data_IF_764047512145
#
_entry.id   IF_764047512145
#
_cell.length_a   1.000
_cell.length_b   1.000
_cell.length_c   1.000
_cell.angle_alpha   90.00
_cell.angle_beta   90.00
_cell.angle_gamma   90.00
#
_symmetry.space_group_name_H-M   'P 1'
#
loop_
_entity.id
_entity.type
_entity.pdbx_description
1 polymer ?
#
# COMPACT_ATOMS: atom_id res chain seq x y z
N UNK A 1 33.16 -1.89 -1.23
CA UNK A 1 32.10 -1.49 -0.96
C UNK A 1 31.37 -0.50 -2.05
N UNK A 2 30.09 -0.72 -1.90
CA UNK A 2 29.19 -0.07 -2.99
C UNK A 2 29.22 1.20 -2.17
N UNK A 3 29.26 2.64 -3.17
CA UNK A 3 29.61 3.65 -2.76
C UNK A 3 27.94 4.13 -1.74
N UNK A 4 27.67 4.83 -1.11
CA UNK A 4 26.49 5.50 -0.78
C UNK A 4 25.91 6.40 -1.62
N UNK A 5 24.59 5.82 -1.97
CA UNK A 5 23.82 7.06 -2.93
C UNK A 5 22.77 7.97 -1.74
N UNK A 6 23.31 9.32 -2.25
CA UNK A 6 22.67 10.14 -1.92
C UNK A 6 21.26 10.91 -2.31
N UNK A 7 20.26 10.63 -1.22
CA UNK A 7 18.96 11.13 -1.72
C UNK A 7 18.10 12.00 -1.45
N UNK A 8 18.05 13.00 -1.88
CA UNK A 8 17.30 14.32 -1.74
C UNK A 8 16.36 14.46 -0.71
N UNK A 9 16.17 15.32 0.41
CA UNK A 9 15.37 15.65 1.61
C UNK A 9 14.02 15.26 0.65
N UNK A 10 12.89 14.84 1.80
CA UNK A 10 11.18 14.52 1.57
C UNK A 10 11.08 15.40 2.31
N UNK A 11 10.82 17.13 2.30
CA UNK A 11 10.51 17.76 3.02
C UNK A 11 8.81 17.94 3.41
N UNK A 12 8.02 17.34 2.16
CA UNK A 12 6.48 17.29 2.52
C UNK A 12 6.24 15.90 2.00
N UNK A 13 5.77 15.54 3.59
CA UNK A 13 5.28 14.27 3.84
C UNK A 13 3.88 14.43 4.39
N UNK A 14 2.71 12.79 3.54
CA UNK A 14 1.59 13.04 3.81
C UNK A 14 1.02 11.61 4.67
N UNK A 15 0.68 11.93 5.38
CA UNK A 15 0.04 10.02 6.30
C UNK A 15 -1.54 10.38 6.18
N UNK A 16 -1.55 9.58 5.04
CA UNK A 16 -2.95 9.26 4.83
C UNK A 16 -3.97 7.59 5.72
N UNK A 17 -5.00 7.94 5.73
CA UNK A 17 -5.75 6.77 6.83
C UNK A 17 -6.79 6.85 6.22
N UNK A 18 -7.50 5.83 5.92
CA UNK A 18 -9.16 5.36 5.66
C UNK A 18 -9.26 5.59 4.70
N UNK A 19 -8.62 5.63 3.65
CA UNK A 19 -8.68 5.77 1.79
C UNK A 19 -9.86 4.09 1.61
N UNK A 20 -9.96 2.78 2.43
CA UNK A 20 -10.91 2.20 2.65
C UNK A 20 -11.67 2.23 3.62
N UNK A 21 -13.01 2.76 4.26
CA UNK A 21 -13.19 3.17 5.54
C UNK A 21 -13.71 2.03 6.18
N UNK A 22 -13.48 0.79 6.31
CA UNK A 22 -13.29 -0.13 7.03
C UNK A 22 -12.23 -1.07 7.42
N UNK A 23 -10.99 -0.12 6.77
CA UNK A 23 -9.99 -0.34 7.42
C UNK A 23 -9.56 0.30 9.06
N UNK A 24 -9.18 0.27 9.49
CA UNK A 24 -9.31 1.29 10.61
C UNK A 24 -8.07 1.56 11.38
N UNK A 25 -6.55 0.91 11.07
CA UNK A 25 -5.68 1.22 11.58
C UNK A 25 -5.09 2.29 10.99
N UNK A 26 -5.26 2.63 10.25
CA UNK A 26 -5.12 4.52 9.60
C UNK A 26 -6.06 4.96 10.05
N UNK A 27 -7.39 4.57 9.96
CA UNK A 27 -8.71 5.54 10.92
C UNK A 27 -8.35 6.03 11.85
N UNK A 28 -7.93 5.21 12.63
CA UNK A 28 -7.66 5.69 14.41
C UNK A 28 -6.78 6.74 14.54
N UNK A 29 -4.94 5.79 13.68
CA UNK A 29 -3.91 6.72 14.05
C UNK A 29 -3.77 7.69 13.41
N UNK A 30 -4.25 8.48 12.09
CA UNK A 30 -4.91 9.17 11.77
C UNK A 30 -5.49 10.52 12.49
N UNK A 31 -6.77 10.17 13.41
CA UNK A 31 -7.47 10.43 14.11
C UNK A 31 -6.29 11.14 15.46
N UNK A 32 -5.95 9.68 15.90
CA UNK A 32 -5.24 10.10 17.49
C UNK A 32 -4.00 11.13 17.16
N UNK A 33 -3.57 10.91 15.61
CA UNK A 33 -2.49 12.10 15.86
C UNK A 33 -2.92 13.48 15.32
N UNK A 34 -4.31 13.74 14.23
CA UNK A 34 -4.12 15.07 14.54
C UNK A 34 -4.97 15.29 15.92
N UNK A 35 -5.57 14.53 16.57
CA UNK A 35 -5.86 15.25 18.43
C UNK A 35 -4.73 15.32 18.59
N UNK A 36 -3.30 14.98 18.94
CA UNK A 36 -2.49 15.09 19.47
C UNK A 36 -1.70 16.93 18.76
N UNK A 37 -1.57 17.00 17.56
CA UNK A 37 -1.14 18.09 16.48
C UNK A 37 -1.92 19.26 17.31
N UNK A 38 -3.27 19.49 17.93
CA UNK A 38 -3.69 20.44 18.34
C UNK A 38 -3.80 20.74 19.94
N UNK A 39 -3.16 19.11 20.47
CA UNK A 39 -2.81 19.63 22.28
C UNK A 39 -1.19 19.84 22.03
N UNK A 40 -0.11 19.44 20.92
CA UNK A 40 1.19 19.46 21.13
C UNK A 40 1.73 20.35 19.64
N UNK A 41 2.76 21.37 20.00
CA UNK A 41 3.33 21.31 18.78
C UNK A 41 4.63 20.87 18.33
N UNK A 42 3.64 20.07 17.25
CA UNK A 42 4.40 18.67 16.28
C UNK A 42 5.20 18.88 15.53
N UNK A 43 5.90 17.79 14.29
CA UNK A 43 6.86 18.28 13.39
C UNK A 43 5.57 18.13 12.10
N UNK A 44 5.65 19.20 11.33
CA UNK A 44 4.47 19.08 10.06
C UNK A 44 4.41 18.15 9.24
N UNK A 45 3.48 17.23 9.95
CA UNK A 45 2.97 15.78 8.78
C UNK A 45 1.97 15.95 8.24
N UNK A 46 1.56 16.39 7.15
CA UNK A 46 0.40 16.62 6.78
C UNK A 46 -0.98 15.17 7.11
N UNK A 47 -1.62 15.04 7.72
CA UNK A 47 -2.30 14.02 8.48
C UNK A 47 -3.91 14.11 7.34
N UNK A 48 -4.50 13.14 6.57
CA UNK A 48 -5.51 13.12 6.07
C UNK A 48 -6.47 11.99 6.25
N UNK A 49 -7.66 12.24 6.67
CA UNK A 49 -8.91 11.17 6.47
C UNK A 49 -9.34 10.90 4.62
N UNK A 50 -8.60 10.26 4.17
CA UNK A 50 -9.06 9.48 3.06
C UNK A 50 -10.46 9.47 2.54
N UNK A 51 -11.40 8.96 3.12
CA UNK A 51 -12.81 8.49 2.60
C UNK A 51 -13.35 8.52 3.56
N UNK A 52 -13.77 10.11 4.22
CA UNK A 52 -14.76 10.16 5.38
C UNK A 52 -16.37 9.94 5.66
N UNK A 53 -16.83 9.71 4.29
CA UNK A 53 -18.55 8.97 3.87
C UNK A 53 -18.33 7.57 3.81
N UNK A 54 -17.32 6.99 3.64
CA UNK A 54 -17.06 5.28 3.64
C UNK A 54 -17.12 5.26 4.96
N UNK A 55 -16.15 5.71 5.83
CA UNK A 55 -15.31 5.78 7.24
C UNK A 55 -16.82 5.84 7.97
N UNK A 56 -17.25 6.49 7.98
CA UNK A 56 -19.05 6.98 8.50
C UNK A 56 -19.84 5.66 8.48
N UNK A 57 -19.87 4.88 7.22
CA UNK A 57 -20.75 3.96 7.07
C UNK A 57 -19.65 2.28 7.51
N UNK A 58 -18.60 2.42 7.81
CA UNK A 58 -17.62 1.37 8.09
C UNK A 58 -17.84 0.92 6.63
N UNK A 59 -17.47 0.93 5.87
CA UNK A 59 -17.50 0.60 4.67
C UNK A 59 -16.39 0.58 3.49
N UNK A 60 -16.06 -0.43 3.17
CA UNK A 60 -14.42 0.07 2.09
C UNK A 60 -15.00 1.02 1.05
N UNK A 61 -15.78 1.47 0.60
CA UNK A 61 -16.41 2.85 -0.40
C UNK A 61 -17.83 2.54 -0.04
N UNK A 62 -18.50 4.01 -0.80
CA UNK A 62 -19.62 4.56 -0.65
C UNK A 62 -20.35 4.11 -2.37
N UNK A 63 -19.51 4.83 -3.46
CA UNK A 63 -20.03 4.19 -5.10
C UNK A 63 -19.32 3.21 -5.56
N UNK A 64 -17.64 3.90 -5.37
CA UNK A 64 -16.43 2.84 -6.16
C UNK A 64 -15.42 3.27 -5.18
N UNK A 65 -14.48 2.20 -5.47
CA UNK A 65 -13.19 2.01 -4.91
C UNK A 65 -12.43 3.66 -5.02
N UNK A 66 -12.25 4.23 -3.87
CA UNK A 66 -11.19 5.26 -3.97
C UNK A 66 -9.65 5.06 -4.52
N UNK A 67 -9.19 3.70 -3.99
CA UNK A 67 -8.32 3.82 -4.60
C UNK A 67 -8.12 3.36 -6.25
N UNK A 68 -9.18 3.90 -6.70
CA UNK A 68 -8.70 3.41 -8.20
C UNK A 68 -8.88 5.13 -9.31
N UNK A 69 -9.52 5.76 -8.29
CA UNK A 69 -10.08 6.79 -8.83
C UNK A 69 -8.75 8.09 -9.09
N UNK A 70 -7.78 7.60 -9.12
CA UNK A 70 -6.64 8.98 -9.22
C UNK A 70 -5.83 8.61 -10.70
N UNK A 71 -6.96 8.06 -11.67
CA UNK A 71 -6.03 8.60 -12.68
C UNK A 71 -6.28 9.41 -13.44
N UNK A 72 -5.49 9.94 -14.50
CA UNK A 72 -5.56 11.31 -15.08
C UNK A 72 -6.27 11.89 -15.80
N UNK A 73 -7.04 10.73 -16.80
CA UNK A 73 -8.60 10.41 -16.88
C UNK A 73 -9.69 11.04 -15.68
N UNK A 74 -9.72 10.45 -14.88
CA UNK A 74 -11.04 10.47 -13.89
C UNK A 74 -10.23 12.23 -13.09
N UNK A 75 -9.18 12.50 -12.49
CA UNK A 75 -8.95 13.60 -12.45
C UNK A 75 -9.27 14.64 -12.75
N UNK A 76 -9.41 14.52 -14.27
CA UNK A 76 -9.32 15.97 -15.25
C UNK A 76 -11.13 15.87 -15.68
N UNK A 77 -11.96 14.86 -15.20
CA UNK A 77 -13.61 14.93 -15.25
C UNK A 77 -14.42 16.06 -14.64
N UNK A 78 -14.88 16.98 -15.43
CA UNK A 78 -15.92 18.22 -14.64
C UNK A 78 -16.68 17.60 -13.85
N UNK A 79 -16.45 17.99 -12.52
CA UNK A 79 -17.79 17.25 -11.59
C UNK A 79 -19.20 18.35 -11.92
N UNK A 80 -20.23 17.38 -11.96
CA UNK A 80 -21.71 17.51 -12.19
C UNK A 80 -22.46 16.76 -10.57
N UNK A 81 -23.64 17.08 -10.77
CA UNK A 81 -24.40 16.44 -9.36
C UNK A 81 -24.65 14.57 -9.75
N UNK A 82 -24.18 14.10 -10.74
CA UNK A 82 -24.17 12.34 -11.00
C UNK A 82 -23.05 12.13 -10.76
N UNK A 83 -21.99 12.98 -10.43
CA UNK A 83 -20.69 12.06 -10.07
C UNK A 83 -20.10 11.25 -8.94
N UNK A 84 -19.80 10.32 -9.37
CA UNK A 84 -19.63 9.66 -7.94
C UNK A 84 -18.26 9.95 -6.98
N UNK A 85 -19.10 9.92 -5.53
CA UNK A 85 -18.45 10.54 -4.31
C UNK A 85 -16.90 10.43 -4.59
N UNK A 86 -16.41 9.09 -4.47
CA UNK A 86 -14.77 8.70 -4.69
C UNK A 86 -14.26 9.66 -5.33
N UNK A 87 -14.48 10.14 -6.58
CA UNK A 87 -14.47 10.38 -7.96
C UNK A 87 -14.20 11.95 -7.63
N UNK A 88 -15.32 12.59 -7.35
CA UNK A 88 -15.19 13.90 -6.57
C UNK A 88 -14.41 14.02 -5.14
N UNK A 89 -14.08 13.36 -4.45
CA UNK A 89 -13.03 13.23 -3.36
C UNK A 89 -11.64 12.87 -3.94
N UNK A 90 -11.24 12.27 -5.14
CA UNK A 90 -10.22 12.00 -5.32
C UNK A 90 -9.68 13.06 -6.20
N UNK A 91 -10.12 13.91 -6.72
CA UNK A 91 -10.37 15.46 -6.81
C UNK A 91 -9.80 16.43 -6.10
N UNK A 92 -10.68 16.45 -4.87
CA UNK A 92 -10.29 17.04 -3.47
C UNK A 92 -8.88 16.90 -3.30
N UNK A 93 -8.74 15.23 -3.04
CA UNK A 93 -7.12 14.90 -2.53
C UNK A 93 -6.41 14.94 -3.53
N UNK A 94 -6.36 15.20 -4.96
CA UNK A 94 -5.34 15.58 -5.97
C UNK A 94 -5.12 17.21 -6.00
N UNK A 95 -6.42 18.06 -5.18
CA UNK A 95 -5.97 19.77 -4.87
C UNK A 95 -5.37 20.03 -3.84
N UNK A 96 -5.65 18.74 -2.91
CA UNK A 96 -4.90 19.17 -1.41
C UNK A 96 -3.31 18.03 -1.06
N UNK A 97 -3.32 17.42 -1.98
CA UNK A 97 -1.85 16.43 -2.02
C UNK A 97 -0.48 16.26 -3.36
N UNK A 98 -1.69 17.05 -4.31
CA UNK A 98 -1.28 17.22 -5.49
C UNK A 98 -0.92 18.67 -6.11
N UNK A 99 -0.88 19.46 -7.74
CA UNK A 99 -1.20 18.52 -8.36
C UNK A 99 -0.17 16.80 -8.65
N UNK A 100 -0.86 15.83 -9.16
CA UNK A 100 -0.56 14.61 -9.46
C UNK A 100 0.53 15.23 -10.47
N UNK A 101 2.10 14.58 -10.44
CA UNK A 101 3.18 15.43 -11.23
C UNK A 101 3.24 16.60 -11.68
N UNK A 102 2.87 17.46 -10.67
CA UNK A 102 3.21 18.85 -10.58
C UNK A 102 4.82 18.65 -9.50
N UNK A 103 5.58 19.96 -9.37
CA UNK A 103 7.02 19.88 -8.67
C UNK A 103 6.12 20.53 -6.70
N UNK A 104 4.56 20.67 -7.11
CA UNK A 104 3.85 21.74 -5.79
C UNK A 104 3.00 20.11 -5.32
N UNK A 105 3.38 19.11 -5.82
CA UNK A 105 2.65 17.69 -5.03
C UNK A 105 3.94 17.53 -3.91
N UNK A 106 2.73 17.04 -2.98
CA UNK A 106 3.62 16.09 -1.69
C UNK A 106 4.56 15.29 -1.80
N UNK A 107 5.40 14.85 -1.38
CA UNK A 107 7.28 14.22 -2.27
C UNK A 107 6.66 12.98 -1.71
N UNK A 108 6.01 12.96 -0.73
CA UNK A 108 5.75 11.19 -0.13
C UNK A 108 4.35 11.02 0.17
N UNK A 109 3.90 10.41 0.07
CA UNK A 109 2.18 9.99 0.59
C UNK A 109 2.55 8.55 1.25
N UNK A 110 2.20 8.37 2.57
CA UNK A 110 2.14 7.23 3.42
C UNK A 110 0.77 6.74 3.52
N UNK A 111 0.00 5.80 2.92
CA UNK A 111 -1.18 5.44 2.58
C UNK A 111 -0.95 4.01 3.52
N UNK A 112 -2.34 4.09 4.46
CA UNK A 112 -2.30 3.03 5.52
C UNK A 112 -3.35 2.32 5.53
N UNK A 113 -3.16 1.21 4.95
CA UNK A 113 -4.19 -0.15 4.79
C UNK A 113 -3.89 -1.58 5.42
N UNK A 114 -5.41 -1.86 5.93
CA UNK A 114 -5.41 -3.27 6.42
C UNK A 114 -5.68 -4.60 5.23
N UNK A 115 -5.44 -5.31 5.38
CA UNK A 115 -5.85 -6.72 4.72
C UNK A 115 -6.18 -8.07 5.85
N UNK A 116 -6.89 -8.71 5.04
CA UNK A 116 -7.91 -9.78 6.07
C UNK A 116 -6.52 -10.87 5.39
N UNK A 117 -6.06 -10.39 4.33
CA UNK A 117 -4.63 -12.17 4.43
C UNK A 117 -3.48 -11.76 5.34
N UNK A 118 -2.79 -12.72 5.62
CA UNK A 118 -2.09 -13.17 6.75
C UNK A 118 -0.46 -12.53 6.21
N UNK A 119 -0.47 -11.09 5.64
CA UNK A 119 0.88 -10.63 4.93
C UNK A 119 1.69 -10.11 6.27
N UNK A 120 1.22 -9.45 7.15
CA UNK A 120 2.26 -8.89 8.27
C UNK A 120 2.19 -7.77 7.75
N UNK A 121 3.37 -7.24 8.31
CA UNK A 121 3.85 -5.66 8.16
C UNK A 121 4.25 -5.61 6.29
N UNK A 122 3.83 -5.28 5.06
CA UNK A 122 4.11 -5.44 3.61
C UNK A 122 4.34 -3.78 3.14
N UNK A 123 4.98 -3.06 3.02
CA UNK A 123 5.22 -2.07 2.22
C UNK A 123 5.01 -2.12 0.80
N UNK A 124 3.76 -1.86 -0.02
CA UNK A 124 3.66 -1.75 -1.05
C UNK A 124 3.93 -0.32 -2.25
N UNK A 125 5.08 -0.16 -2.67
CA UNK A 125 5.53 0.64 -3.38
C UNK A 125 4.65 0.88 -4.57
N UNK A 126 3.88 2.35 -4.97
CA UNK A 126 3.32 2.60 -6.40
C UNK A 126 4.04 3.14 -7.13
N UNK A 127 4.82 3.20 -7.83
CA UNK A 127 5.57 3.82 -8.39
C UNK A 127 4.74 4.75 -9.70
N UNK A 128 4.75 5.83 -9.70
CA UNK A 128 3.79 6.47 -10.69
C UNK A 128 4.31 6.70 -12.14
N UNK A 129 4.80 5.57 -13.12
CA UNK A 129 5.27 5.68 -14.07
C UNK A 129 4.60 4.12 -14.75
N UNK A 130 4.13 3.99 -16.18
CA UNK A 130 3.89 2.90 -16.66
C UNK A 130 4.17 1.21 -16.54
N UNK A 131 4.89 0.88 -15.20
CA UNK A 131 4.77 -0.18 -14.83
C UNK A 131 4.09 -0.37 -13.39
N UNK A 132 3.07 -0.53 -13.49
CA UNK A 132 2.03 -0.93 -12.33
C UNK A 132 2.53 -2.00 -12.63
N UNK A 133 3.16 -2.73 -11.65
CA UNK A 133 3.93 -3.98 -10.89
C UNK A 133 3.66 -3.76 -9.15
N UNK A 134 2.65 -3.70 -8.91
CA UNK A 134 2.85 -3.94 -7.35
C UNK A 134 3.91 -4.80 -6.92
N UNK A 135 4.62 -4.23 -6.31
CA UNK A 135 5.62 -4.91 -5.17
C UNK A 135 5.69 -5.05 -3.76
N UNK A 136 5.51 -5.70 -3.65
CA UNK A 136 5.54 -6.20 -2.31
C UNK A 136 6.56 -6.58 -1.77
N UNK A 137 6.67 -5.78 -0.27
CA UNK A 137 8.31 -6.10 0.33
C UNK A 137 7.77 -6.82 1.61
N UNK A 138 7.92 -8.19 1.77
CA UNK A 138 8.14 -9.08 2.86
C UNK A 138 9.34 -8.57 3.85
N UNK A 139 9.38 -8.56 5.31
CA UNK A 139 10.17 -8.95 6.18
C UNK A 139 9.94 -9.96 7.25
N UNK A 140 10.67 -10.75 7.09
CA UNK A 140 11.06 -11.57 8.16
C UNK A 140 12.27 -11.35 9.11
N UNK A 141 12.58 -9.75 8.84
CA UNK A 141 14.03 -9.26 9.85
C UNK A 141 14.28 -8.76 8.91
N UNK A 142 15.13 -7.14 9.38
CA UNK A 142 15.69 -6.09 8.92
C UNK A 142 15.22 -5.10 9.06
N UNK A 143 15.69 -3.67 9.40
CA UNK A 143 15.03 -2.84 9.73
C UNK A 143 15.35 -1.54 8.02
N UNK A 144 15.22 -1.60 7.01
CA UNK A 144 14.67 -0.19 6.23
C UNK A 144 13.52 0.00 5.32
N UNK A 145 12.41 0.43 6.38
CA UNK A 145 11.34 1.34 6.28
C UNK A 145 11.05 2.02 7.03
N UNK A 146 11.23 3.20 6.83
CA UNK A 146 10.79 3.99 7.38
C UNK A 146 9.20 4.28 8.08
N UNK A 147 9.20 2.85 8.81
CA UNK A 147 7.26 3.05 10.06
C UNK A 147 8.13 3.30 10.92
N UNK A 148 8.71 3.93 11.55
CA UNK A 148 9.50 4.22 13.28
C UNK A 148 8.11 3.66 13.74
N UNK A 149 8.45 2.15 14.33
CA UNK A 149 7.65 1.76 15.47
C UNK A 149 9.04 1.64 16.39
N UNK A 150 9.49 2.18 16.91
CA UNK A 150 10.56 1.51 18.69
C UNK A 150 9.17 2.05 19.55
N UNK A 151 9.08 0.45 20.24
CA UNK A 151 8.45 0.44 21.52
C UNK A 151 8.31 1.49 22.46
N UNK A 152 8.82 2.58 22.69
CA UNK A 152 8.78 3.48 23.87
C UNK A 152 8.69 5.09 23.49
N UNK A 153 7.64 5.48 23.20
CA UNK A 153 7.67 6.91 23.23
C UNK A 153 7.17 7.48 22.60
N UNK A 154 6.41 8.34 21.57
CA UNK A 154 6.05 8.82 20.43
C UNK A 154 6.83 10.49 20.94
N UNK A 155 8.26 9.97 19.92
CA UNK A 155 8.92 11.09 19.58
C UNK A 155 9.36 10.63 17.95
N UNK A 156 8.62 11.03 17.04
CA UNK A 156 9.04 10.76 15.09
C UNK A 156 9.76 11.93 15.14
N UNK A 157 10.73 11.83 15.01
CA UNK A 157 11.55 13.05 13.86
C UNK A 157 11.45 12.69 12.86
N UNK A 158 10.38 12.76 11.99
CA UNK A 158 10.08 12.51 10.48
C UNK A 158 11.10 13.28 9.57
N UNK A 159 11.65 13.83 10.18
CA UNK A 159 12.94 14.93 8.98
C UNK A 159 14.13 13.27 9.29
N UNK A 160 14.32 12.80 7.71
CA UNK A 160 14.91 11.99 7.61
C UNK A 160 16.17 12.68 7.41
N UNK A 161 16.61 13.99 7.45
CA UNK A 161 17.47 14.89 6.65
C UNK A 161 18.55 14.41 7.59
N UNK A 162 19.84 13.85 6.97
CA UNK A 162 21.34 13.51 7.71
C UNK A 162 21.08 12.40 8.17
N UNK A 163 19.68 11.52 7.67
CA UNK A 163 20.30 10.32 8.62
C UNK A 163 20.70 9.50 7.20
N UNK A 164 21.86 8.11 7.36
CA UNK A 164 22.50 7.39 7.18
C UNK A 164 21.60 5.92 7.06
N UNK A 165 21.61 5.26 6.17
CA UNK A 165 21.46 4.00 6.16
C UNK A 165 21.45 3.01 5.29
N UNK A 166 22.12 2.20 6.66
CA UNK A 166 23.11 0.21 6.07
C UNK A 166 22.43 0.18 4.84
N UNK A 167 23.71 -0.04 3.71
CA UNK A 167 22.59 -0.87 2.68
C UNK A 167 23.03 -2.17 3.01
N UNK A 168 22.18 -3.01 2.00
CA UNK A 168 21.48 -4.68 2.41
C UNK A 168 20.77 -5.30 1.43
N UNK A 169 20.51 -6.91 1.49
CA UNK A 169 19.88 -7.82 0.62
C UNK A 169 18.29 -7.20 1.21
N UNK A 170 17.23 -7.07 -0.20
CA UNK A 170 15.92 -7.40 0.29
C UNK A 170 15.46 -8.33 -0.48
N UNK A 171 14.64 -8.74 0.02
CA UNK A 171 13.50 -9.60 -0.43
C UNK A 171 12.59 -9.00 -0.76
N UNK A 172 12.37 -8.97 -2.45
CA UNK A 172 11.27 -8.32 -3.41
C UNK A 172 10.49 -9.20 -3.94
N UNK A 173 9.15 -8.95 -3.94
CA UNK A 173 8.19 -9.64 -4.37
C UNK A 173 7.19 -8.99 -5.57
N UNK A 174 7.84 -9.45 -7.21
CA UNK A 174 7.42 -8.65 -8.12
C UNK A 174 5.91 -9.79 -8.84
N UNK A 175 5.52 -8.41 -8.93
CA UNK A 175 3.76 -9.64 -9.62
C UNK A 175 4.28 -10.23 -10.87
N UNK A 176 3.43 -11.14 -10.93
CA UNK A 176 3.06 -12.04 -11.99
C UNK A 176 1.78 -12.34 -12.25
N UNK A 177 0.97 -12.76 -12.14
CA UNK A 177 -0.46 -12.92 -12.11
C UNK A 177 -1.57 -12.90 -10.72
N UNK A 178 -2.88 -12.41 -10.82
CA UNK A 178 -3.77 -12.74 -10.06
C UNK A 178 -4.32 -13.88 -10.80
N UNK A 179 -4.40 -14.93 -9.46
CA UNK A 179 -5.39 -16.34 -9.60
C UNK A 179 -6.96 -15.58 -8.94
N UNK A 180 -8.30 -15.84 -9.50
CA UNK A 180 -9.38 -16.02 -9.28
C UNK A 180 -9.61 -16.84 -8.66
N UNK A 181 -11.15 -17.34 -7.85
CA UNK A 181 -11.63 -18.62 -7.44
C UNK A 181 -12.12 -19.22 -8.00
N UNK A 182 -12.23 -21.03 -8.52
CA UNK A 182 -13.31 -21.83 -8.84
C UNK A 182 -14.29 -21.14 -8.83
N UNK A 183 -14.68 -20.51 -10.13
CA UNK A 183 -16.67 -20.31 -9.82
C UNK A 183 -17.22 -21.30 -11.17
N UNK A 184 -18.78 -21.57 -10.80
CA UNK A 184 -19.62 -22.00 -11.76
C UNK A 184 -19.66 -21.21 -13.19
N UNK A 185 -19.46 -21.33 -14.34
CA UNK A 185 -19.69 -20.80 -15.48
C UNK A 185 -20.72 -20.01 -16.23
N UNK A 186 -21.72 -20.74 -15.11
CA UNK A 186 -23.38 -20.01 -15.76
C UNK A 186 -23.20 -19.04 -14.57
N UNK A 187 -23.60 -19.49 -13.34
CA UNK A 187 -23.84 -18.38 -12.24
C UNK A 187 -22.79 -17.58 -11.73
N UNK A 188 -21.66 -18.12 -11.39
CA UNK A 188 -20.03 -17.04 -11.46
C UNK A 188 -20.06 -17.63 -9.93
N UNK A 189 -21.06 -17.90 -9.16
CA UNK A 189 -20.77 -18.31 -7.72
C UNK A 189 -19.52 -18.99 -7.65
N UNK A 190 -19.18 -19.48 -6.44
CA UNK A 190 -17.93 -19.47 -5.80
C UNK A 190 -18.34 -21.23 -5.69
N UNK A 191 -17.52 -22.39 -6.22
CA UNK A 191 -17.07 -22.97 -6.38
C UNK A 191 -16.31 -24.26 -5.50
N UNK A 192 -15.54 -23.53 -4.78
CA UNK A 192 -14.23 -23.40 -3.93
C UNK A 192 -13.57 -22.22 -3.03
N UNK A 193 -13.46 -22.95 -1.78
CA UNK A 193 -12.12 -21.67 -1.20
C UNK A 193 -10.95 -21.80 -1.19
N UNK A 194 -10.05 -21.27 -0.48
CA UNK A 194 -8.59 -21.36 -0.56
C UNK A 194 -8.54 -22.15 0.73
N UNK A 195 -7.65 -23.39 -0.11
CA UNK A 195 -7.34 -24.68 0.72
C UNK A 195 -6.62 -24.87 1.88
N UNK A 196 -6.72 -25.17 3.52
CA UNK A 196 -6.37 -24.67 4.42
C UNK A 196 -4.73 -25.07 4.41
N UNK A 197 -4.20 -25.77 3.67
CA UNK A 197 -2.92 -25.57 3.45
C UNK A 197 -2.31 -24.66 2.95
N UNK A 198 -2.97 -23.71 2.54
CA UNK A 198 -2.28 -22.67 1.71
C UNK A 198 -2.89 -21.10 2.58
N UNK A 199 -4.07 -21.55 3.28
CA UNK A 199 -4.50 -20.43 4.09
C UNK A 199 -3.24 -19.80 5.42
N UNK A 200 -3.45 -18.25 4.99
CA UNK A 200 -2.51 -17.71 5.96
C UNK A 200 -0.92 -17.92 5.98
N UNK A 201 -0.79 -18.39 4.46
CA UNK A 201 0.58 -18.62 3.85
C UNK A 201 0.78 -17.77 2.83
N UNK A 202 0.79 -16.66 3.00
CA UNK A 202 1.40 -15.24 2.24
C UNK A 202 2.88 -15.34 2.40
N UNK A 203 3.60 -15.28 1.40
CA UNK A 203 5.29 -14.73 0.55
C UNK A 203 5.32 -16.61 1.38
N UNK A 204 4.68 -17.50 1.57
CA UNK A 204 5.51 -18.48 1.50
C UNK A 204 5.25 -19.37 0.43
N UNK A 205 6.48 -20.29 -0.22
CA UNK A 205 6.94 -21.06 -1.58
C UNK A 205 5.62 -21.80 -1.71
N UNK A 206 5.17 -21.43 -3.05
CA UNK A 206 4.08 -22.58 -3.54
C UNK A 206 4.11 -23.01 -4.82
N UNK A 207 4.50 -24.46 -4.38
CA UNK A 207 5.18 -25.16 -5.95
C UNK A 207 4.23 -26.22 -6.63
N UNK A 208 4.30 -26.13 -8.17
CA UNK A 208 3.11 -27.16 -9.15
C UNK A 208 2.86 -28.28 -8.22
N UNK A 209 1.55 -28.42 -7.93
CA UNK A 209 1.19 -29.72 -7.19
C UNK A 209 0.90 -29.35 -6.05
N UNK A 210 0.56 -28.48 -5.42
CA UNK A 210 0.59 -28.27 -3.91
C UNK A 210 -1.07 -27.53 -3.83
N UNK A 211 -1.77 -28.10 -2.83
CA UNK A 211 -2.85 -27.44 -2.94
C UNK A 211 -3.18 -26.08 -2.73
N UNK A 212 -4.25 -25.45 -3.66
CA UNK A 212 -4.73 -24.02 -3.81
C UNK A 212 -6.06 -24.16 -2.93
N UNK A 213 -6.76 -25.05 -3.84
CA UNK A 213 -8.52 -24.81 -3.49
C UNK A 213 -9.17 -26.26 -3.07
N UNK A 214 -10.04 -25.84 -2.37
CA UNK A 214 -11.02 -26.84 -1.76
C UNK A 214 -12.61 -26.92 -2.33
N UNK A 215 -12.60 -27.63 -2.90
CA UNK A 215 -13.99 -27.27 -3.37
C UNK A 215 -15.20 -27.92 -2.59
N UNK A 216 -16.58 -27.60 -3.11
CA UNK A 216 -17.82 -27.62 -1.99
C UNK A 216 -17.80 -28.96 -2.10
N UNK A 217 -17.52 -29.64 -3.29
CA UNK A 217 -17.64 -31.58 -3.39
C UNK A 217 -16.82 -32.37 -2.96
N UNK A 218 -15.73 -31.37 -1.98
CA UNK A 218 -14.18 -32.30 -0.81
C UNK A 218 -13.15 -32.62 -2.09
N UNK A 219 -13.27 -32.07 -3.32
CA UNK A 219 -11.89 -32.21 -4.25
C UNK A 219 -10.81 -31.15 -4.06
N UNK A 220 -9.18 -31.82 -3.77
CA UNK A 220 -8.42 -30.67 -3.96
C UNK A 220 -8.14 -30.08 -5.19
N UNK A 221 -8.40 -29.01 -5.42
CA UNK A 221 -7.34 -28.50 -6.47
C UNK A 221 -5.77 -28.07 -6.64
N UNK A 222 -5.05 -28.44 -6.93
CA UNK A 222 -3.92 -28.03 -6.78
C UNK A 222 -3.61 -26.88 -7.99
N UNK A 223 -2.13 -26.46 -7.54
CA UNK A 223 -1.84 -25.41 -8.36
C UNK A 223 -0.93 -26.16 -9.57
N UNK A 224 -1.65 -25.80 -10.51
CA UNK A 224 -0.92 -26.18 -11.98
C UNK A 224 0.01 -25.26 -13.22
N UNK A 225 1.20 -24.14 -11.76
CA UNK A 225 1.57 -23.26 -12.57
C UNK A 225 2.81 -24.22 -13.12
N UNK A 226 3.59 -23.80 -13.97
CA UNK A 226 5.31 -24.48 -14.27
C UNK A 226 6.18 -24.38 -13.64
N UNK A 227 6.32 -23.28 -12.64
CA UNK A 227 6.66 -22.79 -11.46
C UNK A 227 6.73 -22.50 -10.28
N UNK A 228 7.86 -22.70 -9.44
CA UNK A 228 7.52 -21.99 -8.00
C UNK A 228 6.99 -20.76 -7.87
N UNK A 229 6.05 -20.13 -7.20
CA UNK A 229 6.06 -18.51 -6.75
C UNK A 229 4.97 -18.79 -5.23
N UNK A 230 5.08 -17.48 -5.29
CA UNK A 230 4.51 -16.83 -3.82
C UNK A 230 3.77 -16.24 -3.94
N UNK A 231 2.46 -16.88 -3.58
CA UNK A 231 1.01 -15.80 -3.30
C UNK A 231 1.09 -14.90 -1.88
N UNK A 232 0.05 -13.82 -2.91
CA UNK A 232 0.53 -12.67 -1.77
C UNK A 232 -1.32 -12.39 -1.55
N UNK A 233 -1.45 -11.36 -0.88
CA UNK A 233 -3.59 -11.26 -0.66
C UNK A 233 -3.98 -12.61 -0.66
N UNK A 234 -3.90 -13.53 0.06
CA UNK A 234 -4.32 -14.61 -0.31
C UNK A 234 -5.84 -15.14 0.71
N UNK A 235 -6.56 -15.21 0.24
CA UNK A 235 -7.79 -14.89 0.80
C UNK A 235 -8.66 -13.37 1.24
N UNK A 236 -8.13 -12.05 0.51
CA UNK A 236 -8.68 -10.83 0.74
C UNK A 236 -9.96 -10.48 0.45
N UNK A 237 -11.03 -10.34 1.44
CA UNK A 237 -11.89 -9.90 1.63
C UNK A 237 -12.80 -9.24 0.80
N UNK A 238 -12.20 -7.84 0.38
CA UNK A 238 -12.05 -6.83 -0.46
C UNK A 238 -11.59 -7.43 -2.23
N UNK A 239 -11.76 -8.70 -2.77
CA UNK A 239 -10.98 -9.35 -3.48
C UNK A 239 -11.71 -9.87 -4.23
N UNK A 240 -12.64 -10.47 -3.60
CA UNK A 240 -13.97 -11.66 -3.86
C UNK A 240 -14.64 -10.99 -5.24
N UNK A 241 -14.83 -9.39 -5.17
CA UNK A 241 -15.92 -8.85 -6.48
C UNK A 241 -14.62 -8.73 -7.19
N UNK A 242 -13.37 -8.21 -7.20
CA UNK A 242 -12.12 -8.30 -8.52
C UNK A 242 -12.09 -9.79 -8.66
N UNK A 243 -12.67 -10.93 -9.00
CA UNK A 243 -12.14 -11.98 -9.39
C UNK A 243 -10.67 -12.29 -9.12
N UNK A 244 -10.14 -12.11 -7.74
CA UNK A 244 -8.68 -12.56 -7.00
C UNK A 244 -8.72 -13.10 -5.85
N UNK A 245 -8.24 -14.62 -5.53
CA UNK A 245 -8.56 -14.92 -4.36
C UNK A 245 -6.87 -14.99 -3.97
N UNK A 246 -5.59 -14.64 -5.02
CA UNK A 246 -4.35 -14.53 -4.59
C UNK A 246 -3.79 -13.91 -5.78
N UNK A 247 -2.51 -13.30 -5.57
CA UNK A 247 -1.88 -12.77 -6.13
C UNK A 247 -0.45 -13.81 -6.30
N UNK A 248 -0.09 -14.09 -7.10
CA UNK A 248 1.31 -14.74 -7.39
C UNK A 248 2.44 -14.02 -7.93
N UNK A 249 3.12 -14.16 -7.04
CA UNK A 249 5.16 -13.24 -7.18
C UNK A 249 6.01 -13.86 -7.20
N UNK A 250 6.90 -13.46 -8.13
CA UNK A 250 8.10 -13.85 -8.12
C UNK A 250 9.05 -13.26 -6.89
N UNK A 251 9.75 -13.84 -6.26
CA UNK A 251 11.03 -13.44 -5.17
C UNK A 251 12.22 -13.44 -5.95
N UNK A 252 12.66 -11.80 -5.27
CA UNK A 252 13.91 -11.55 -5.91
C UNK A 252 14.82 -10.64 -4.99
N UNK A 253 15.75 -10.96 -4.50
CA UNK A 253 17.07 -10.80 -3.66
C UNK A 253 17.86 -9.00 -4.51
N UNK A 254 17.54 -8.33 -4.11
CA UNK A 254 17.98 -7.10 -4.81
C UNK A 254 19.03 -6.28 -3.40
N UNK A 255 19.56 -5.87 -4.02
CA UNK A 255 21.04 -5.34 -3.02
C UNK A 255 20.95 -3.34 -3.20
N UNK A 256 20.72 -3.17 -1.98
CA UNK A 256 20.50 -1.75 -1.52
C UNK A 256 21.66 -1.37 -0.90
N UNK A 257 22.23 -0.14 -1.75
CA UNK A 257 23.46 0.38 -1.33
C UNK A 257 23.17 1.22 -0.20
N UNK A 258 24.43 1.65 0.82
CA UNK A 258 23.90 2.57 1.76
C UNK A 258 23.54 4.03 1.17
N UNK A 259 22.36 4.17 2.01
CA UNK A 259 21.97 5.86 2.39
C UNK A 259 22.06 6.49 2.69
N UNK A 260 22.66 7.76 1.91
CA UNK A 260 22.53 9.14 2.90
C UNK A 260 21.30 10.23 2.54
N UNK A 261 20.42 10.71 3.54
CA UNK A 261 19.52 11.75 3.14
C UNK A 261 20.30 13.15 3.00
N UNK A 262 20.70 13.37 2.03
CA UNK A 262 20.84 15.50 1.75
C UNK A 262 20.38 16.62 3.19
N UNK A 263 21.01 17.01 4.12
CA UNK A 263 20.39 17.76 4.70
C UNK A 263 19.57 18.93 3.96
N UNK A 264 18.50 19.52 4.48
CA UNK A 264 17.96 20.43 4.11
C UNK A 264 18.93 21.76 4.76
N UNK A 265 19.52 22.37 3.40
CA UNK A 265 20.35 24.12 3.47
C UNK A 265 19.11 24.83 4.44
N UNK A 266 19.33 25.34 5.19
CA UNK A 266 18.91 26.51 6.53
C UNK A 266 19.71 27.79 5.53
N UNK A 267 18.82 28.49 4.97
CA UNK A 267 18.66 30.04 4.52
C UNK A 267 20.10 30.02 3.57
N UNK A 268 19.60 29.99 1.80
CA UNK A 268 19.76 31.00 1.18
C UNK A 268 19.33 32.39 1.77
N UNK A 269 19.87 33.34 2.12
CA UNK A 269 19.27 34.90 2.77
C UNK A 269 19.31 35.59 1.03
N UNK A 270 18.50 35.54 0.54
CA UNK A 270 18.50 36.63 -0.51
C UNK A 270 19.63 37.66 -0.59
N UNK A 271 20.62 37.40 -1.27
CA UNK A 271 21.63 38.73 -1.01
C UNK A 271 21.32 39.06 -2.45
N UNK A 272 20.60 40.14 -2.48
CA UNK A 272 20.54 41.41 -3.73
C UNK A 272 19.71 41.30 -4.62
#
# INVERSE_FOLDING_TARGET
MMEPVSLPAVPRVALCGGTHGNELSGVYLVREWQRKELEEEAEAVVTVISNPRAIQRCSRYIEQDLNRCFTAATLSIPISDGTPYEIARAQELNALLGPRGSDCAIDLICDLHNTTANMGLSPTPIATGSACTSTSISRRRYPLCPVFWNGSGYSTQLSLSGIEFEGGVLEVYTFVKNIDYPRDPETHELTAVIHPQLQDRDFCRLCPGDPMFLSFSGETLAYKGEEPLYPVFVNESAYYEKGTALTLTRMKKVEIPPLCVKRLREGEEEEE
#
